data_IF_542534507282
#
_entry.id   IF_542534507282
#
_cell.length_a   1.000
_cell.length_b   1.000
_cell.length_c   1.000
_cell.angle_alpha   90.00
_cell.angle_beta   90.00
_cell.angle_gamma   90.00
#
_symmetry.space_group_name_H-M   'P 1'
#
loop_
_entity.id
_entity.type
_entity.pdbx_description
1 polymer ?
#
# COMPACT_ATOMS: atom_id res chain seq x y z
N UNK A 1 16.73 -8.63 -16.26
CA UNK A 1 16.08 -8.79 -15.18
C UNK A 1 15.86 -7.73 -13.85
N UNK A 2 15.56 -6.68 -14.05
CA UNK A 2 15.12 -5.51 -13.96
C UNK A 2 14.12 -4.90 -14.05
N UNK A 3 13.49 -5.92 -15.20
CA UNK A 3 11.55 -4.94 -15.58
C UNK A 3 10.28 -4.75 -14.50
N UNK A 4 10.44 -5.57 -13.26
CA UNK A 4 9.67 -6.45 -12.06
C UNK A 4 9.32 -4.92 -11.21
N UNK A 5 10.54 -3.66 -11.68
CA UNK A 5 10.71 -2.47 -10.82
C UNK A 5 9.84 -0.89 -10.92
N UNK A 6 8.64 -1.74 -12.30
CA UNK A 6 7.98 -0.82 -12.64
C UNK A 6 6.31 -1.20 -12.05
N UNK A 7 6.01 -2.23 -12.00
CA UNK A 7 5.07 -2.53 -10.95
C UNK A 7 4.97 -2.11 -10.04
N UNK A 8 4.26 -1.22 -9.14
CA UNK A 8 4.10 -0.91 -7.62
C UNK A 8 2.38 -1.38 -7.34
N UNK A 9 2.41 -2.41 -6.11
CA UNK A 9 1.86 -2.56 -5.00
C UNK A 9 1.02 -0.87 -4.31
N UNK A 10 -0.14 -0.69 -4.58
CA UNK A 10 -0.91 0.45 -3.52
C UNK A 10 -0.87 0.35 -2.67
N UNK A 11 -0.32 0.92 -1.61
CA UNK A 11 -0.92 1.08 -0.22
C UNK A 11 -2.24 0.89 0.11
N UNK A 12 -2.91 1.64 -0.65
CA UNK A 12 -4.40 2.25 -0.43
C UNK A 12 -4.45 2.58 0.62
N UNK A 13 -3.73 3.82 0.90
CA UNK A 13 -3.51 5.33 1.33
C UNK A 13 -3.28 6.12 0.31
N UNK A 14 -4.19 7.28 -0.28
CA UNK A 14 -4.10 8.03 -0.99
C UNK A 14 -2.75 9.10 -1.09
N UNK A 15 -2.21 9.34 0.21
CA UNK A 15 -1.97 10.19 0.31
C UNK A 15 0.05 9.64 0.47
N UNK A 16 -0.05 8.39 1.08
CA UNK A 16 1.35 7.71 0.59
C UNK A 16 1.47 7.15 -0.66
N UNK A 17 0.74 6.64 -1.66
CA UNK A 17 0.88 6.21 -2.59
C UNK A 17 1.69 7.05 -3.34
N UNK A 18 1.58 8.31 -3.67
CA UNK A 18 2.55 9.47 -4.82
C UNK A 18 3.51 9.16 -3.69
N UNK A 19 4.35 9.39 -2.59
CA UNK A 19 5.23 9.14 -1.89
C UNK A 19 6.43 8.16 -2.12
N UNK A 20 5.56 7.21 -2.21
CA UNK A 20 5.82 6.21 -2.65
C UNK A 20 6.17 5.44 -4.25
N UNK A 21 6.15 6.37 -4.92
CA UNK A 21 6.22 6.29 -6.14
C UNK A 21 5.10 5.30 -6.97
N UNK A 22 4.15 5.98 -6.62
CA UNK A 22 2.73 4.70 -6.71
C UNK A 22 2.27 3.32 -5.67
N UNK A 23 3.40 3.56 -5.05
CA UNK A 23 2.99 2.24 -4.10
C UNK A 23 4.25 1.00 -3.93
N UNK A 24 4.05 -0.15 -3.31
CA UNK A 24 5.19 -0.93 -2.70
C UNK A 24 5.58 -1.97 -4.46
N UNK A 25 6.97 -2.09 -4.05
CA UNK A 25 7.01 -3.14 -4.75
C UNK A 25 7.13 -4.29 -4.55
N UNK A 26 6.33 -5.52 -5.71
CA UNK A 26 5.95 -6.89 -5.42
C UNK A 26 6.98 -7.74 -4.71
N UNK A 27 6.32 -8.52 -4.02
CA UNK A 27 7.69 -9.39 -3.20
C UNK A 27 8.21 -8.59 -2.21
N UNK A 28 8.18 -7.67 -1.93
CA UNK A 28 8.58 -6.67 -0.41
C UNK A 28 8.61 -6.98 0.57
N UNK A 29 9.30 -6.83 1.74
CA UNK A 29 9.39 -7.00 3.25
C UNK A 29 9.05 -5.19 3.83
N UNK A 30 7.86 -5.05 4.34
CA UNK A 30 7.45 -3.94 5.29
C UNK A 30 7.65 -3.69 6.20
N UNK A 31 9.13 -2.71 6.85
CA UNK A 31 8.78 -2.89 8.27
C UNK A 31 8.11 -1.41 9.18
N UNK A 32 6.79 -1.44 9.42
CA UNK A 32 6.42 -0.73 10.36
C UNK A 32 6.67 -0.50 12.03
N UNK A 33 7.53 0.75 11.99
CA UNK A 33 7.88 1.14 13.40
C UNK A 33 7.14 2.81 13.91
N UNK A 34 6.62 2.60 15.08
CA UNK A 34 6.28 3.35 15.76
C UNK A 34 6.03 3.17 17.56
N UNK A 35 6.33 4.19 18.16
CA UNK A 35 5.62 3.80 19.55
C UNK A 35 4.13 3.60 19.85
N UNK A 36 3.78 2.77 21.06
CA UNK A 36 2.73 2.94 21.70
C UNK A 36 1.95 4.09 21.18
N UNK A 37 0.30 3.84 20.78
CA UNK A 37 -0.29 4.91 19.88
C UNK A 37 0.07 5.54 18.92
N UNK A 38 1.12 5.53 18.24
CA UNK A 38 1.50 5.77 17.14
C UNK A 38 0.46 5.33 15.75
N UNK A 39 -0.50 5.12 16.09
CA UNK A 39 -1.49 4.27 14.97
C UNK A 39 -0.95 2.82 14.04
N UNK A 40 0.02 2.10 14.48
CA UNK A 40 0.62 1.14 13.76
C UNK A 40 -0.45 0.17 12.94
N UNK A 41 -1.06 0.17 14.02
CA UNK A 41 -2.52 -0.91 14.11
C UNK A 41 -3.82 -0.15 13.10
N UNK A 42 -4.17 1.02 13.50
CA UNK A 42 -4.91 1.67 12.72
C UNK A 42 -4.36 1.72 11.04
N UNK A 43 -3.14 1.61 10.81
CA UNK A 43 -2.50 2.05 9.57
C UNK A 43 -2.55 1.03 8.45
N UNK A 44 -2.51 -0.30 9.17
CA UNK A 44 -2.53 -1.73 8.66
C UNK A 44 -4.04 -1.84 8.20
N UNK A 45 -4.88 -1.31 9.44
CA UNK A 45 -6.74 -1.60 8.77
C UNK A 45 -7.21 -0.89 7.84
N UNK A 46 -6.52 0.34 7.88
CA UNK A 46 -7.05 1.78 6.99
C UNK A 46 -6.32 1.38 5.32
N UNK A 47 -5.44 0.71 5.23
CA UNK A 47 -4.95 0.69 3.82
C UNK A 47 -5.55 -0.70 3.75
N UNK A 48 -5.50 -2.17 3.91
CA UNK A 48 -6.25 -3.18 3.68
C UNK A 48 -7.50 -2.76 3.57
N UNK A 49 -8.44 -2.12 4.00
CA UNK A 49 -9.90 -2.12 4.03
C UNK A 49 -10.09 -0.89 2.25
N UNK A 50 -9.51 0.02 2.49
CA UNK A 50 -9.18 1.01 1.62
C UNK A 50 -8.47 0.17 -0.03
N UNK A 51 -7.34 -0.56 0.18
CA UNK A 51 -7.12 -2.08 -1.20
C UNK A 51 -8.47 -2.22 -1.47
N UNK A 52 -9.01 -2.83 -0.25
CA UNK A 52 -9.83 -3.77 -0.70
C UNK A 52 -11.09 -2.94 -1.22
N UNK A 53 -11.58 -2.07 -1.31
CA UNK A 53 -12.19 -0.88 -1.59
C UNK A 53 -11.66 -0.71 -2.98
N UNK A 54 -10.33 -0.39 -2.81
CA UNK A 54 -9.66 -0.30 -4.22
C UNK A 54 -10.28 -1.37 -5.20
N UNK A 55 -9.60 -2.36 -5.22
CA UNK A 55 -10.17 -3.80 -5.78
C UNK A 55 -11.51 -3.94 -5.96
N UNK A 56 -12.49 -3.55 -5.80
CA UNK A 56 -13.78 -3.71 -6.06
C UNK A 56 -14.04 -2.87 -7.71
N UNK A 57 -13.21 -1.70 -7.77
CA UNK A 57 -12.98 -0.54 -8.43
C UNK A 57 -12.86 -0.82 -9.77
N UNK A 58 -11.59 -1.84 -9.97
CA UNK A 58 -10.81 -2.23 -11.05
C UNK A 58 -11.31 -3.17 -11.85
N UNK A 59 -12.71 -3.45 -11.38
CA UNK A 59 -13.74 -4.89 -11.73
C UNK A 59 -14.13 -4.85 -13.21
N UNK A 60 -14.25 -3.96 -13.88
CA UNK A 60 -15.14 -3.21 -15.27
C UNK A 60 -13.46 -2.58 -16.16
N UNK A 61 -12.70 -3.27 -16.65
CA UNK A 61 -13.04 -3.74 -18.11
C UNK A 61 -11.76 -4.89 -18.50
#
# INVERSE_FOLDING_TARGET
MQDTLRVRMPTGIPSLDPVLDGGIPPGSVVLLLGDVGAGNTEFVYSSLISLVALKKRGGTD
#
